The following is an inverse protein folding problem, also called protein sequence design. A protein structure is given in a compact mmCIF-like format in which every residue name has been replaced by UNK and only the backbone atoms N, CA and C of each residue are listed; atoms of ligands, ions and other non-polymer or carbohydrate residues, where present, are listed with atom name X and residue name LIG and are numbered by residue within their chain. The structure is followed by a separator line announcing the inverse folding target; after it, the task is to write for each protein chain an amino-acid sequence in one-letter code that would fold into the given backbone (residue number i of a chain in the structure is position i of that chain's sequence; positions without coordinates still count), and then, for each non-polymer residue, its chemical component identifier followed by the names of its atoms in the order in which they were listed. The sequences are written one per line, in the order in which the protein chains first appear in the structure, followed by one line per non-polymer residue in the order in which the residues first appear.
data_IF_051375223620
#
_entry.id   IF_051375223620
#
_cell.length_a   1.000
_cell.length_b   1.000
_cell.length_c   1.000
_cell.angle_alpha   90.00
_cell.angle_beta   90.00
_cell.angle_gamma   90.00
#
_symmetry.space_group_name_H-M   'P 1'
#
loop_
_entity.id
_entity.type
_entity.pdbx_description
1 polymer ?
#
# COMPACT_ATOMS: atom_id res chain seq x y z
N UNK A 1 14.59 16.07 -20.20
CA UNK A 1 16.24 15.15 -20.58
C UNK A 1 15.88 13.61 -20.41
N UNK A 2 15.63 12.81 -21.10
CA UNK A 2 14.87 11.36 -21.27
C UNK A 2 15.85 10.77 -20.11
N UNK A 3 15.25 10.01 -19.18
CA UNK A 3 16.28 9.05 -18.28
C UNK A 3 15.82 8.13 -18.99
N UNK A 4 17.07 7.35 -19.95
CA UNK A 4 17.40 6.04 -20.78
C UNK A 4 16.81 5.09 -19.19
N UNK A 5 15.52 4.24 -19.01
CA UNK A 5 15.42 3.01 -18.04
C UNK A 5 16.52 2.01 -18.45
N UNK A 6 16.95 2.11 -16.96
CA UNK A 6 18.26 1.24 -16.33
C UNK A 6 17.84 -0.21 -16.68
N UNK A 7 19.11 -0.78 -17.55
CA UNK A 7 19.08 -2.45 -17.94
C UNK A 7 19.27 -2.96 -16.38
N UNK A 8 18.58 -4.37 -15.88
CA UNK A 8 18.59 -4.73 -15.22
C UNK A 8 18.89 -6.17 -15.39
N UNK A 9 20.17 -7.00 -14.64
CA UNK A 9 20.50 -8.22 -14.82
C UNK A 9 19.69 -9.11 -13.55
N UNK A 10 18.81 -10.37 -14.23
CA UNK A 10 18.17 -11.46 -13.20
C UNK A 10 18.14 -11.12 -11.77
N UNK A 11 19.39 -11.16 -11.14
CA UNK A 11 19.90 -11.06 -9.81
C UNK A 11 20.05 -9.61 -9.83
N UNK A 12 19.42 -8.98 -10.21
CA UNK A 12 18.99 -7.27 -9.29
C UNK A 12 17.68 -6.91 -9.34
N UNK A 13 16.64 -7.42 -9.70
CA UNK A 13 15.03 -7.60 -9.52
C UNK A 13 14.72 -7.88 -8.17
N UNK A 14 13.86 -7.73 -7.50
CA UNK A 14 13.08 -7.87 -6.28
C UNK A 14 12.80 -9.19 -6.25
N UNK A 15 13.22 -10.55 -5.25
CA UNK A 15 12.76 -11.68 -5.18
C UNK A 15 11.12 -11.62 -5.23
N UNK A 16 10.74 -12.77 -5.73
CA UNK A 16 9.12 -12.93 -5.69
C UNK A 16 8.30 -12.76 -3.94
N UNK A 17 9.61 -12.89 -3.08
CA UNK A 17 9.40 -12.88 -1.55
C UNK A 17 9.02 -11.25 -1.33
N UNK A 18 10.23 -10.74 -1.76
CA UNK A 18 9.55 -8.88 -1.86
C UNK A 18 8.60 -8.08 -2.37
N UNK A 19 8.29 -9.27 -3.48
CA UNK A 19 7.23 -8.52 -4.58
C UNK A 19 5.88 -8.56 -3.55
N UNK A 20 6.01 -10.00 -3.11
CA UNK A 20 4.41 -10.34 -2.02
C UNK A 20 4.27 -9.39 -0.94
N UNK A 21 5.53 -9.66 0.11
CA UNK A 21 5.61 -8.43 1.28
C UNK A 21 5.25 -6.94 0.67
N UNK A 22 5.44 -6.43 -0.72
CA UNK A 22 5.56 -4.87 -1.19
C UNK A 22 3.70 -4.62 -1.09
N UNK A 23 3.41 -5.48 -2.00
CA UNK A 23 1.93 -5.65 -2.29
C UNK A 23 0.76 -6.32 -1.29
N UNK A 24 1.44 -7.05 0.08
CA UNK A 24 0.83 -6.75 1.28
C UNK A 24 1.26 -5.77 2.24
N UNK A 25 2.10 -4.91 1.91
CA UNK A 25 2.63 -3.70 2.74
C UNK A 25 2.79 -3.91 3.86
N UNK A 26 3.72 -5.25 4.15
CA UNK A 26 4.86 -6.01 5.15
C UNK A 26 6.00 -5.62 4.89
N UNK A 27 6.33 -4.59 4.25
CA UNK A 27 8.50 -4.79 4.22
C UNK A 27 8.03 -2.74 5.26
N UNK A 28 9.19 -3.35 5.81
CA UNK A 28 9.44 -2.38 6.78
C UNK A 28 9.74 -1.05 6.09
N UNK A 29 10.10 0.23 6.74
CA UNK A 29 10.04 1.60 5.89
C UNK A 29 11.15 1.43 5.02
N UNK A 30 12.13 1.30 5.33
CA UNK A 30 13.53 1.39 5.08
C UNK A 30 13.48 0.25 3.23
N UNK A 31 12.81 -1.06 3.52
CA UNK A 31 12.62 -1.84 2.73
C UNK A 31 11.57 -1.64 1.85
N UNK A 32 10.92 -0.83 1.88
CA UNK A 32 9.46 -0.31 1.49
C UNK A 32 10.32 1.04 0.49
N UNK A 33 11.00 1.63 0.40
CA UNK A 33 11.52 2.66 0.47
C UNK A 33 12.33 2.51 -1.01
N UNK A 34 13.06 1.37 -0.49
CA UNK A 34 14.20 0.51 -1.83
C UNK A 34 13.35 0.11 -2.88
N UNK A 35 12.49 -0.96 -2.54
CA UNK A 35 11.62 -1.40 -3.57
C UNK A 35 11.04 0.09 -4.27
N UNK A 36 10.11 0.45 -3.57
CA UNK A 36 9.70 1.97 -4.60
C UNK A 36 10.45 2.60 -5.37
N UNK A 37 11.75 2.92 -4.94
CA UNK A 37 12.66 3.28 -5.88
C UNK A 37 13.22 2.40 -6.84
N UNK A 38 13.10 0.98 -6.85
CA UNK A 38 13.86 0.15 -8.00
C UNK A 38 12.21 0.14 -8.53
N UNK A 39 11.20 0.32 -8.26
CA UNK A 39 10.00 0.19 -9.29
C UNK A 39 9.81 0.95 -10.04
N UNK A 40 10.65 2.21 -10.16
CA UNK A 40 10.45 3.58 -10.93
C UNK A 40 11.53 3.14 -11.92
N UNK A 41 12.35 2.46 -11.64
CA UNK A 41 13.42 2.26 -12.28
C UNK A 41 13.23 0.71 -13.10
N UNK A 42 12.58 0.00 -12.93
CA UNK A 42 12.76 -1.29 -13.52
C UNK A 42 11.24 -1.88 -14.11
N UNK A 43 10.53 -1.64 -15.42
CA UNK A 43 9.42 -2.11 -15.42
C UNK A 43 9.14 -3.80 -15.48
N UNK A 44 10.02 -4.50 -15.65
CA UNK A 44 9.31 -5.92 -14.89
C UNK A 44 9.33 -5.90 -13.62
N UNK A 45 9.53 -5.14 -12.40
CA UNK A 45 8.89 -5.92 -11.39
C UNK A 45 8.30 -4.86 -11.25
N UNK A 46 7.65 -3.88 -12.05
CA UNK A 46 6.43 -2.91 -11.91
C UNK A 46 5.03 -3.94 -12.34
N UNK A 47 5.67 -4.58 -13.50
CA UNK A 47 4.44 -5.77 -14.30
C UNK A 47 4.39 -6.81 -13.06
N UNK A 48 5.51 -7.66 -12.12
CA UNK A 48 5.14 -8.70 -11.40
C UNK A 48 4.00 -7.90 -10.35
N UNK A 49 4.75 -6.46 -9.13
CA UNK A 49 3.76 -6.12 -8.77
C UNK A 49 2.41 -6.20 -8.87
N UNK A 50 1.87 -5.22 -10.13
CA UNK A 50 0.73 -5.06 -10.94
C UNK A 50 0.22 -6.53 -11.44
N UNK A 51 1.18 -7.78 -11.34
CA UNK A 51 0.50 -9.11 -11.45
C UNK A 51 -0.09 -9.57 -10.37
N UNK A 52 0.49 -9.38 -8.99
CA UNK A 52 0.36 -10.26 -7.61
C UNK A 52 -0.85 -8.97 -7.24
N UNK A 53 -0.84 -7.78 -7.77
CA UNK A 53 -2.01 -7.08 -6.39
C UNK A 53 -3.27 -7.35 -7.56
N UNK A 54 -3.36 -7.70 -9.16
CA UNK A 54 -4.30 -8.36 -9.74
C UNK A 54 -4.91 -9.34 -8.84
N UNK A 55 -3.85 -10.38 -8.90
CA UNK A 55 -4.14 -11.87 -7.88
C UNK A 55 -4.98 -11.74 -6.56
N UNK A 56 -4.01 -10.96 -5.79
CA UNK A 56 -4.68 -10.02 -4.64
C UNK A 56 -6.26 -9.66 -4.45
N UNK A 57 -6.70 -8.99 -5.48
CA UNK A 57 -7.87 -8.12 -5.45
C UNK A 57 -9.17 -9.33 -6.15
N UNK A 58 -8.34 -10.45 -6.73
CA UNK A 58 -9.05 -11.42 -7.80
C UNK A 58 -9.78 -12.07 -6.24
N UNK A 59 -9.05 -12.15 -6.12
CA UNK A 59 -9.08 -13.42 -4.55
C UNK A 59 -10.71 -12.64 -3.49
N UNK A 60 -10.12 -11.10 -3.42
CA UNK A 60 -10.91 -10.49 -2.82
C UNK A 60 -12.45 -10.10 -3.12
N UNK A 61 -12.66 -10.27 -4.45
CA UNK A 61 -13.60 -9.88 -4.96
C UNK A 61 -14.24 -10.90 -5.66
N UNK A 62 -13.58 -12.27 -6.00
CA UNK A 62 -14.40 -13.62 -6.19
C UNK A 62 -15.95 -13.81 -4.76
N UNK A 63 -16.80 -13.76 -5.47
CA UNK A 63 -18.25 -13.84 -3.88
C UNK A 63 -17.48 -14.78 -3.20
N UNK A 64 -17.37 -14.26 -2.39
CA UNK A 64 -16.83 -15.67 -0.73
C UNK A 64 -18.15 -15.39 -0.28
N UNK A 65 -19.02 -15.89 -1.08
CA UNK A 65 -20.28 -16.29 0.15
C UNK A 65 -20.69 -16.68 0.86
N UNK A 66 -19.54 -17.68 1.73
CA UNK A 66 -19.49 -18.74 2.30
C UNK A 66 -18.39 -18.07 3.82
N UNK A 67 -17.74 -16.80 3.57
CA UNK A 67 -16.61 -16.06 4.72
C UNK A 67 -17.61 -14.80 4.87
N UNK A 68 -18.20 -14.96 5.52
CA UNK A 68 -18.70 -13.51 5.73
C UNK A 68 -18.77 -13.30 7.72
N UNK A 69 -18.33 -12.18 8.10
CA UNK A 69 -18.33 -11.60 9.52
C UNK A 69 -20.01 -12.22 10.39
N UNK A 70 -19.69 -11.92 11.29
CA UNK A 70 -20.62 -12.68 12.34
C UNK A 70 -21.82 -11.17 12.03
N UNK A 71 -23.20 -11.83 12.33
CA UNK A 71 -24.24 -10.22 11.77
C UNK A 71 -24.35 -9.55 13.45
N UNK A 72 -23.68 -9.74 14.32
CA UNK A 72 -23.58 -9.20 15.61
C UNK A 72 -21.94 -8.47 16.01
N UNK A 73 -20.91 -8.96 15.27
CA UNK A 73 -19.32 -8.32 15.04
C UNK A 73 -19.97 -6.93 14.36
N UNK A 74 -20.79 -7.08 12.98
CA UNK A 74 -20.94 -6.09 12.04
C UNK A 74 -22.03 -4.79 12.57
N UNK A 75 -23.43 -5.36 13.53
CA UNK A 75 -23.76 -4.34 14.33
C UNK A 75 -23.00 -3.56 15.16
N UNK A 76 -22.40 -4.37 16.01
CA UNK A 76 -20.96 -3.72 16.95
C UNK A 76 -20.37 -2.98 16.30
N UNK A 77 -19.78 -3.10 14.68
CA UNK A 77 -18.62 -2.15 14.06
C UNK A 77 -19.55 -1.08 13.76
N UNK A 78 -20.50 -1.06 13.63
CA UNK A 78 -21.73 -0.12 13.15
C UNK A 78 -21.91 0.88 13.95
N UNK A 79 -21.95 0.61 15.06
CA UNK A 79 -22.34 1.46 16.68
C UNK A 79 -20.75 2.28 17.25
N UNK A 80 -19.98 1.85 16.67
CA UNK A 80 -18.67 2.39 16.87
C UNK A 80 -18.27 3.98 16.84
N UNK A 81 -18.07 4.68 17.62
CA UNK A 81 -18.12 5.86 17.41
C UNK A 81 -16.54 6.49 16.74
N UNK A 82 -15.60 7.38 16.27
CA UNK A 82 -14.50 7.90 15.81
C UNK A 82 -13.76 7.44 16.90
N UNK A 83 -14.29 8.41 17.92
CA UNK A 83 -13.52 7.90 19.54
C UNK A 83 -13.22 7.02 19.85
N UNK A 84 -13.37 5.29 19.24
CA UNK A 84 -14.19 4.22 20.14
C UNK A 84 -12.75 3.86 18.99
N UNK A 85 -12.12 4.37 17.90
CA UNK A 85 -11.08 3.78 17.22
C UNK A 85 -9.56 4.27 17.23
N UNK A 86 -9.51 5.04 18.15
CA UNK A 86 -7.98 5.63 18.86
C UNK A 86 -7.36 4.56 19.95
N UNK A 87 -7.36 3.09 19.76
CA UNK A 87 -6.50 2.48 20.37
C UNK A 87 -5.75 2.62 21.34
N UNK A 88 -5.29 2.32 22.51
CA UNK A 88 -3.94 2.13 23.64
C UNK A 88 -2.55 2.07 23.02
N UNK A 89 -2.79 2.48 22.01
CA UNK A 89 -1.19 1.93 20.60
C UNK A 89 -1.28 2.60 19.20
N UNK A 90 -1.55 4.09 19.87
CA UNK A 90 -0.46 5.32 18.92
C UNK A 90 0.05 4.85 17.51
N UNK A 91 -0.28 4.12 16.67
CA UNK A 91 -0.24 3.85 15.19
C UNK A 91 -1.37 5.02 14.64
N UNK A 92 -0.92 5.32 13.13
CA UNK A 92 -2.46 6.23 13.04
C UNK A 92 -3.12 5.25 12.39
N UNK A 93 -4.35 5.67 12.19
CA UNK A 93 -5.37 4.75 11.57
C UNK A 93 -5.14 5.29 10.39
N UNK A 94 -5.87 4.66 9.37
CA UNK A 94 -5.89 4.41 7.49
C UNK A 94 -6.40 5.59 7.29
N UNK A 95 -7.23 6.60 8.15
CA UNK A 95 -7.75 7.26 7.76
C UNK A 95 -6.56 8.92 7.99
N UNK A 96 -5.92 8.52 9.47
CA UNK A 96 -4.50 9.40 9.75
C UNK A 96 -4.02 9.60 8.76
N UNK A 97 -3.48 8.57 8.40
CA UNK A 97 -2.30 8.37 6.81
C UNK A 97 -2.77 9.13 5.99
N UNK A 98 -4.02 8.89 5.33
CA UNK A 98 -4.44 9.61 4.07
C UNK A 98 -4.60 11.00 4.56
N UNK A 99 -5.06 11.56 5.46
CA UNK A 99 -4.82 13.06 6.31
C UNK A 99 -3.20 13.17 6.33
N UNK A 100 -2.33 12.83 6.38
CA UNK A 100 -1.02 13.42 6.54
C UNK A 100 -0.58 13.21 5.01
N UNK A 101 -0.99 12.09 4.29
CA UNK A 101 -0.54 12.17 2.36
C UNK A 101 -1.16 13.67 1.78
N UNK A 102 -2.16 13.51 2.23
CA UNK A 102 -2.94 15.05 1.76
C UNK A 102 -2.79 16.02 2.22
N UNK A 103 -2.07 16.38 3.69
CA UNK A 103 -1.50 17.19 3.94
C UNK A 103 -0.06 17.73 3.29
N UNK A 104 0.58 16.47 3.54
CA UNK A 104 2.25 16.51 2.70
C UNK A 104 1.91 16.95 1.47
N UNK A 105 1.21 16.63 0.80
CA UNK A 105 1.09 17.00 -0.70
C UNK A 105 0.48 18.37 -1.26
N UNK A 106 -0.34 18.75 -0.20
CA UNK A 106 -1.04 20.37 -0.45
C UNK A 106 -0.09 21.16 0.09
N UNK A 107 0.98 20.43 1.37
CA UNK A 107 2.07 21.58 1.44
C UNK A 107 3.25 21.78 0.57
N UNK A 108 3.62 20.81 -0.37
CA UNK A 108 4.46 20.58 -1.65
C UNK A 108 3.91 21.68 -2.63
N UNK A 109 2.63 21.50 -3.00
CA UNK A 109 2.19 22.93 -3.56
C UNK A 109 2.59 24.27 -3.33
N UNK A 110 2.16 24.26 -1.74
CA UNK A 110 2.14 25.84 -1.32
C UNK A 110 3.07 26.38 -1.50
N UNK A 111 4.59 25.45 -1.34
CA UNK A 111 5.57 26.24 -1.33
C UNK A 111 6.60 26.20 -3.17
N UNK A 112 5.48 25.81 -3.86
CA UNK A 112 5.97 26.29 -4.97
C UNK A 112 5.23 27.53 -5.12
N UNK A 113 4.63 28.02 -5.11
CA UNK A 113 4.25 29.69 -5.28
C UNK A 113 4.74 30.87 -4.23
N UNK A 114 5.95 30.99 -4.25
CA UNK A 114 6.71 31.73 -3.31
C UNK A 114 7.73 31.93 -4.25
#
# INVERSE_FOLDING_TARGET
MSMARREFNSTDHLNPEAVAAFVDGELSDAAFRRAARHLEDCEECSAEVDTQRRAANRLRVVDNSGVHAPASLVERLAGMCDEDLDGPGGAPGPRDRVKDLLQSALGALKRRGE
#
